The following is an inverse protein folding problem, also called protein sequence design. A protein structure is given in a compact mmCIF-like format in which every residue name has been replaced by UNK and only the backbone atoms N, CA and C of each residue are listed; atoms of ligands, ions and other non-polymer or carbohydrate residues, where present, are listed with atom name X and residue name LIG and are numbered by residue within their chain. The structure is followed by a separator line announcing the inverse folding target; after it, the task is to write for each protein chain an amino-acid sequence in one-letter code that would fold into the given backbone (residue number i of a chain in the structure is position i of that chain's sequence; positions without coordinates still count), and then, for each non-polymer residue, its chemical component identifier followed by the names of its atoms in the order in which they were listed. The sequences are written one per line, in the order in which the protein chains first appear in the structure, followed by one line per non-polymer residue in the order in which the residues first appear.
data_IF_531294410738
#
_entry.id   IF_531294410738
#
_cell.length_a   1.000
_cell.length_b   1.000
_cell.length_c   1.000
_cell.angle_alpha   90.00
_cell.angle_beta   90.00
_cell.angle_gamma   90.00
#
_symmetry.space_group_name_H-M   'P 1'
#
loop_
_entity.id
_entity.type
_entity.pdbx_description
1 polymer ?
#
# COMPACT_ATOMS: atom_id res chain seq x y z
N UNK A 1 -11.06 4.15 -5.09
CA UNK A 1 -10.31 2.86 -4.85
C UNK A 1 -11.16 2.22 -6.23
N UNK A 2 -10.50 1.29 -6.62
CA UNK A 2 -11.26 0.46 -7.86
C UNK A 2 -11.81 -1.22 -7.40
N UNK A 3 -11.65 -1.47 -6.08
CA UNK A 3 -11.85 -2.55 -5.06
C UNK A 3 -12.81 -2.30 -4.03
N UNK A 4 -13.03 -3.84 -3.54
CA UNK A 4 -13.73 -3.44 -2.00
C UNK A 4 -12.64 -3.48 -0.81
N UNK A 5 -11.61 -4.43 -1.19
CA UNK A 5 -10.45 -4.88 -0.27
C UNK A 5 -9.48 -4.18 -0.53
N UNK A 6 -7.96 -3.90 0.31
CA UNK A 6 -6.93 -3.32 -0.34
C UNK A 6 -5.65 -4.42 0.36
N UNK A 7 -4.23 -4.62 -0.18
CA UNK A 7 -3.42 -4.69 0.68
C UNK A 7 -2.70 -3.36 0.79
N UNK A 8 -2.27 -2.52 1.77
CA UNK A 8 -1.52 -1.48 2.25
C UNK A 8 -0.39 -1.80 2.95
N UNK A 9 1.20 -1.33 2.02
CA UNK A 9 1.79 -1.63 3.01
C UNK A 9 2.55 -0.46 2.53
N UNK A 10 3.92 -0.20 3.89
CA UNK A 10 5.26 0.87 3.96
C UNK A 10 5.74 0.21 4.81
N UNK A 11 7.32 0.32 3.89
CA UNK A 11 8.17 0.09 4.28
C UNK A 11 10.00 1.08 3.75
N UNK A 12 10.66 0.63 4.11
CA UNK A 12 11.99 1.16 4.09
C UNK A 12 13.07 0.61 3.35
N UNK A 13 13.65 0.84 2.60
CA UNK A 13 14.57 0.33 1.87
C UNK A 13 15.92 1.03 1.81
N UNK A 14 17.43 0.42 1.64
CA UNK A 14 18.44 1.06 2.01
C UNK A 14 18.93 1.75 0.64
N UNK A 15 19.79 2.67 0.84
CA UNK A 15 20.21 3.05 -0.67
C UNK A 15 20.90 2.62 -1.25
N UNK A 16 22.10 1.71 -0.93
CA UNK A 16 22.93 0.68 -1.88
C UNK A 16 22.14 -0.73 -2.49
N UNK A 17 21.13 -1.05 -2.17
CA UNK A 17 19.92 -2.07 -2.75
C UNK A 17 19.10 -1.60 -3.52
N UNK A 18 18.48 -0.32 -3.37
CA UNK A 18 17.48 0.44 -3.77
C UNK A 18 16.81 0.37 -5.41
N UNK A 19 18.14 0.22 -6.39
CA UNK A 19 18.08 0.26 -7.88
C UNK A 19 17.45 -1.23 -8.20
N UNK A 20 17.82 -2.53 -7.31
CA UNK A 20 17.94 -3.61 -7.10
C UNK A 20 16.68 -4.01 -6.81
N UNK A 21 16.30 -3.27 -6.28
CA UNK A 21 14.81 -3.75 -5.14
C UNK A 21 13.83 -3.14 -5.86
N UNK A 22 14.21 -2.19 -6.81
CA UNK A 22 12.87 -1.30 -7.76
C UNK A 22 12.40 -2.02 -8.64
N UNK A 23 13.63 -2.58 -9.47
CA UNK A 23 13.73 -3.16 -11.00
C UNK A 23 12.88 -4.72 -10.37
N UNK A 24 13.77 -5.49 -9.54
CA UNK A 24 12.79 -7.03 -8.88
C UNK A 24 11.28 -6.37 -8.66
N UNK A 25 11.19 -5.72 -7.68
CA UNK A 25 9.81 -5.52 -7.61
C UNK A 25 8.93 -5.26 -8.96
N UNK A 26 9.65 -4.40 -9.48
CA UNK A 26 8.70 -4.01 -11.12
C UNK A 26 8.45 -4.61 -12.13
N UNK A 27 9.35 -5.90 -12.23
CA UNK A 27 9.27 -6.83 -13.18
C UNK A 27 9.18 -8.12 -12.83
N UNK A 28 9.21 -8.62 -11.68
CA UNK A 28 8.64 -9.96 -11.13
C UNK A 28 7.57 -9.73 -10.24
N UNK A 29 8.02 -8.90 -8.93
CA UNK A 29 6.98 -9.13 -7.58
C UNK A 29 5.44 -8.53 -7.90
N UNK A 30 5.33 -7.18 -8.43
CA UNK A 30 4.33 -7.04 -8.77
C UNK A 30 3.41 -7.49 -9.73
N UNK A 31 3.99 -7.81 -11.05
CA UNK A 31 3.26 -9.01 -12.28
C UNK A 31 2.75 -9.80 -11.52
N UNK A 32 3.84 -10.44 -10.48
CA UNK A 32 2.92 -11.94 -9.66
C UNK A 32 1.84 -11.74 -9.04
N UNK A 33 1.70 -10.65 -8.36
CA UNK A 33 0.76 -10.57 -7.42
C UNK A 33 -0.53 -10.05 -8.51
N UNK A 34 -0.58 -9.22 -9.57
CA UNK A 34 -1.59 -8.94 -10.39
C UNK A 34 -1.53 -10.17 -11.80
N UNK A 35 -1.43 -10.86 -11.62
CA UNK A 35 -1.82 -11.95 -12.29
C UNK A 35 -2.45 -13.32 -11.36
N UNK A 36 -2.76 -13.02 -9.91
CA UNK A 36 -3.75 -13.52 -9.27
C UNK A 36 -4.86 -12.57 -9.70
N UNK A 37 -6.23 -13.77 -9.86
CA UNK A 37 -7.17 -12.98 -9.78
C UNK A 37 -7.83 -12.36 -9.31
N UNK A 38 -8.56 -11.13 -9.14
CA UNK A 38 -9.54 -10.49 -8.51
C UNK A 38 -8.54 -9.17 -8.37
N UNK A 39 -7.13 -9.31 -8.14
CA UNK A 39 -6.38 -7.91 -8.16
C UNK A 39 -6.60 -7.46 -8.94
N UNK A 40 -6.56 -6.02 -8.65
CA UNK A 40 -7.28 -4.96 -9.77
C UNK A 40 -6.01 -4.03 -10.25
N UNK A 41 -5.36 -3.33 -9.13
CA UNK A 41 -4.21 -2.43 -9.44
C UNK A 41 -3.27 -2.99 -8.33
N UNK A 42 -1.90 -2.55 -9.05
CA UNK A 42 -0.89 -2.66 -7.93
C UNK A 42 -0.18 -0.92 -8.33
N UNK A 43 0.17 -0.11 -6.75
CA UNK A 43 0.48 1.01 -7.26
C UNK A 43 1.85 1.17 -5.94
N UNK A 44 3.13 1.77 -6.27
CA UNK A 44 4.01 1.94 -5.91
C UNK A 44 4.49 3.24 -5.59
N UNK A 45 4.66 3.91 -4.51
CA UNK A 45 4.65 5.76 -3.88
C UNK A 45 6.15 5.21 -3.49
N UNK A 46 7.20 6.78 -3.92
CA UNK A 46 8.45 7.08 -3.17
C UNK A 46 8.25 8.29 -2.18
N UNK A 47 8.47 8.27 -0.78
CA UNK A 47 8.50 9.03 -0.02
C UNK A 47 9.41 10.25 -0.52
N UNK A 48 8.04 11.56 -0.22
CA UNK A 48 8.86 12.55 -0.55
C UNK A 48 10.31 13.40 0.42
N UNK A 49 10.23 12.95 1.71
CA UNK A 49 11.10 13.41 2.46
C UNK A 49 12.06 12.74 3.03
N UNK A 50 12.06 11.11 2.36
CA UNK A 50 12.79 10.03 2.60
C UNK A 50 12.80 9.18 0.79
N UNK A 51 13.70 9.15 0.44
CA UNK A 51 13.55 8.04 -1.24
C UNK A 51 13.60 7.03 -0.98
N UNK A 52 13.80 6.49 0.51
CA UNK A 52 14.14 4.86 1.07
C UNK A 52 12.91 4.48 1.44
N UNK A 53 11.70 5.66 1.91
CA UNK A 53 10.23 4.99 2.09
C UNK A 53 9.40 4.98 1.20
N UNK A 54 8.96 4.04 1.47
CA UNK A 54 7.76 3.26 -0.01
C UNK A 54 6.50 2.72 0.96
N UNK A 55 5.55 3.55 -0.30
CA UNK A 55 4.34 3.01 0.44
C UNK A 55 3.41 2.07 -1.25
N UNK A 56 2.86 1.10 -0.82
CA UNK A 56 2.96 -0.04 -2.23
C UNK A 56 1.39 -0.28 -1.84
N UNK A 57 0.27 -0.24 -3.06
CA UNK A 57 -1.48 -0.25 -2.46
C UNK A 57 -1.26 -1.44 -3.87
N UNK A 58 -1.99 -3.10 -3.32
CA UNK A 58 -2.67 -3.91 -4.13
C UNK A 58 -4.20 -3.35 -3.92
N UNK A 59 -4.78 -3.50 -4.90
CA UNK A 59 -6.05 -2.49 -4.85
C UNK A 59 -6.81 -4.26 -5.38
N UNK A 60 -7.86 -4.88 -4.47
CA UNK A 60 -8.53 -5.78 -4.86
C UNK A 60 -10.07 -6.07 -5.21
N UNK A 61 -10.59 -6.75 -5.66
CA UNK A 61 -12.19 -6.46 -5.83
C UNK A 61 -13.00 -7.13 -4.43
N UNK A 62 -12.58 -8.29 -3.42
CA UNK A 62 -12.68 -8.37 -2.25
C UNK A 62 -12.04 -8.87 -0.97
N UNK A 63 -12.08 -8.78 -0.23
CA UNK A 63 -11.05 -9.54 0.99
C UNK A 63 -10.66 -10.76 0.54
N UNK A 64 -11.65 -11.76 0.13
CA UNK A 64 -11.80 -13.31 -0.25
C UNK A 64 -10.27 -13.24 -1.25
N UNK A 65 -9.84 -12.62 -1.78
CA UNK A 65 -8.80 -12.52 -3.12
C UNK A 65 -7.32 -12.52 -2.44
N UNK A 66 -7.34 -12.08 -1.50
CA UNK A 66 -6.45 -11.64 -0.30
C UNK A 66 -6.10 -11.93 0.85
N UNK A 67 -6.98 -13.30 0.96
CA UNK A 67 -7.31 -13.89 2.33
C UNK A 67 -7.06 -15.49 2.04
N UNK A 68 -7.79 -15.97 0.89
CA UNK A 68 -7.38 -17.24 0.27
C UNK A 68 -6.87 -17.70 -0.58
N UNK A 69 -6.71 -19.02 -1.43
CA UNK A 69 -6.16 -19.35 -2.56
C UNK A 69 -5.02 -18.98 -3.28
N UNK A 70 -4.88 -18.89 -4.36
CA UNK A 70 -3.56 -18.22 -4.67
C UNK A 70 -3.10 -17.40 -4.47
N UNK A 71 -3.44 -16.57 -3.58
CA UNK A 71 -2.59 -15.47 -2.62
C UNK A 71 -1.84 -16.45 -1.44
N UNK A 72 -2.31 -16.63 -1.12
CA UNK A 72 -1.83 -17.84 0.11
C UNK A 72 -1.04 -18.53 -0.12
N UNK A 73 -1.05 -19.74 -1.63
CA UNK A 73 -0.19 -19.81 -1.98
C UNK A 73 1.25 -19.49 -2.41
N UNK A 74 0.80 -18.56 -3.58
CA UNK A 74 2.03 -17.30 -3.54
C UNK A 74 2.85 -16.80 -2.40
N UNK A 75 2.17 -16.50 -1.31
CA UNK A 75 2.88 -15.99 0.05
C UNK A 75 4.20 -16.73 0.39
N UNK A 76 3.37 -18.57 0.36
CA UNK A 76 4.10 -19.33 0.69
C UNK A 76 5.36 -19.93 0.05
N UNK A 77 5.35 -19.94 -1.17
CA UNK A 77 5.98 -19.88 -2.24
C UNK A 77 6.80 -19.41 -2.78
N UNK A 78 7.55 -18.43 -2.47
CA UNK A 78 8.25 -16.94 -2.69
C UNK A 78 9.60 -17.76 -3.57
N UNK A 79 9.50 -16.88 -5.25
CA UNK A 79 10.62 -17.06 -5.97
C UNK A 79 11.97 -16.85 -5.24
N UNK A 80 13.36 -17.74 -6.07
CA UNK A 80 14.26 -17.22 -5.70
C UNK A 80 15.09 -15.97 -5.47
N UNK A 81 14.48 -15.28 -6.33
CA UNK A 81 14.63 -13.78 -6.48
C UNK A 81 13.81 -12.90 -5.14
N UNK A 82 12.92 -13.15 -4.93
CA UNK A 82 11.82 -13.01 -3.64
C UNK A 82 12.70 -13.33 -2.31
N UNK A 83 13.36 -14.38 -2.24
CA UNK A 83 14.03 -14.88 -0.88
C UNK A 83 15.26 -13.50 -0.93
N UNK A 84 15.52 -13.24 -2.08
CA UNK A 84 16.81 -12.49 -1.81
C UNK A 84 16.54 -11.14 -1.80
N UNK A 85 15.26 -10.71 -2.47
CA UNK A 85 15.02 -8.92 -2.39
C UNK A 85 14.22 -8.78 -0.69
N UNK A 86 13.49 -9.47 -0.31
CA UNK A 86 12.27 -9.44 0.87
C UNK A 86 13.39 -9.32 1.98
N UNK A 87 14.22 -10.17 2.38
CA UNK A 87 15.10 -9.28 4.12
C UNK A 87 15.69 -7.91 3.95
N UNK A 88 15.22 -7.17 3.04
CA UNK A 88 16.17 -5.77 2.97
C UNK A 88 14.52 -4.78 2.65
N UNK A 89 13.42 -5.22 2.91
CA UNK A 89 12.51 -4.44 3.64
C UNK A 89 12.87 -4.18 5.13
N UNK A 90 12.68 -3.44 5.60
CA UNK A 90 12.88 -2.67 6.97
C UNK A 90 11.67 -1.40 7.80
N UNK A 91 11.33 -1.94 8.86
CA UNK A 91 10.16 -1.25 9.37
C UNK A 91 9.03 -1.77 8.89
N UNK A 92 8.86 -2.99 8.50
CA UNK A 92 7.55 -3.21 7.22
C UNK A 92 6.27 -3.31 8.37
N UNK A 93 5.17 -2.56 7.83
CA UNK A 93 4.10 -2.52 8.14
C UNK A 93 3.28 -2.88 6.74
N UNK A 94 2.29 -4.12 6.92
CA UNK A 94 1.29 -4.38 5.94
C UNK A 94 -0.02 -4.49 6.72
N UNK A 95 -0.85 -4.12 6.22
CA UNK A 95 -2.21 -4.91 6.40
C UNK A 95 -3.18 -5.10 5.50
N UNK A 96 -4.17 -6.02 5.49
CA UNK A 96 -5.15 -6.49 4.72
C UNK A 96 -6.21 -5.60 4.84
N UNK A 97 -6.77 -4.95 4.34
CA UNK A 97 -7.81 -3.73 4.32
C UNK A 97 -9.42 -3.80 3.50
N UNK A 98 -10.31 -4.03 4.45
CA UNK A 98 -11.46 -3.38 3.66
C UNK A 98 -11.74 -1.94 3.22
N UNK A 99 -12.36 -1.63 2.02
CA UNK A 99 -12.18 -0.26 1.78
C UNK A 99 -13.76 -0.52 2.37
N UNK A 100 -13.91 0.77 3.63
CA UNK A 100 -14.83 1.62 3.95
C UNK A 100 -15.49 2.30 3.60
N UNK A 101 -14.83 3.33 2.57
CA UNK A 101 -15.33 4.38 1.77
C UNK A 101 -14.05 5.02 1.15
N UNK A 102 -14.71 5.48 -0.28
CA UNK A 102 -13.94 5.96 -1.21
C UNK A 102 -14.46 6.70 -2.70
N UNK A 103 -14.08 7.61 -2.80
CA UNK A 103 -14.12 8.19 -4.49
C UNK A 103 -13.44 8.15 -4.92
N UNK A 104 -13.76 8.51 -6.29
CA UNK A 104 -12.52 8.53 -7.59
C UNK A 104 -11.50 7.40 -7.52
N UNK A 105 -10.80 7.21 -9.02
CA UNK A 105 -10.64 5.83 -9.44
C UNK A 105 -8.74 6.22 -9.65
N UNK A 106 -8.87 7.20 -10.52
CA UNK A 106 -7.75 8.05 -11.09
C UNK A 106 -6.82 7.56 -10.31
N UNK A 107 -5.37 7.64 -11.15
CA UNK A 107 -3.98 7.85 -10.10
C UNK A 107 -3.54 9.37 -10.53
N UNK A 108 -2.68 9.80 -9.71
CA UNK A 108 -1.88 11.40 -9.74
C UNK A 108 -0.69 10.95 -9.22
N UNK A 109 -0.52 11.94 -9.54
CA UNK A 109 1.38 12.10 -9.02
C UNK A 109 1.21 12.11 -7.43
N UNK A 110 0.58 13.23 -7.05
CA UNK A 110 0.63 13.16 -4.94
C UNK A 110 0.01 12.22 -4.27
N UNK A 111 0.79 11.86 -3.53
CA UNK A 111 -0.09 10.94 -2.56
C UNK A 111 0.09 11.36 -0.95
N UNK A 112 -1.02 11.23 -0.29
CA UNK A 112 -0.60 11.17 1.22
C UNK A 112 -1.28 10.07 1.84
N UNK A 113 -0.66 9.54 2.71
CA UNK A 113 -0.83 8.33 3.78
C UNK A 113 -1.10 8.68 4.87
N UNK A 114 -2.39 8.91 5.92
CA UNK A 114 -3.11 9.04 7.14
C UNK A 114 -3.15 7.77 8.20
N UNK A 115 -2.21 7.06 8.99
CA UNK A 115 -2.21 5.75 9.54
C UNK A 115 -2.94 6.89 11.15
N UNK A 116 -3.53 5.76 11.34
CA UNK A 116 -4.42 6.33 12.87
C UNK A 116 -5.57 5.10 13.22
N UNK A 117 -5.89 5.40 14.67
CA UNK A 117 -6.82 4.73 15.37
C UNK A 117 -8.09 5.62 16.01
N UNK A 118 -9.11 5.14 16.40
CA UNK A 118 -10.20 6.10 16.22
C UNK A 118 -10.76 6.72 15.52
N UNK A 119 -11.58 7.77 15.84
CA UNK A 119 -12.51 8.26 15.07
C UNK A 119 -12.58 8.61 14.08
N UNK A 120 -13.27 8.33 12.54
CA UNK A 120 -12.43 8.37 11.35
C UNK A 120 -13.20 9.89 10.79
N UNK A 121 -12.52 10.65 10.20
CA UNK A 121 -12.87 11.60 9.41
C UNK A 121 -13.93 11.63 8.58
N UNK A 122 -14.13 12.60 7.96
CA UNK A 122 -14.96 12.68 6.66
C UNK A 122 -13.61 12.78 5.65
N UNK A 123 -13.85 11.97 4.23
CA UNK A 123 -13.08 12.03 3.29
C UNK A 123 -12.90 13.47 2.64
N UNK A 124 -11.55 13.97 2.24
CA UNK A 124 -11.67 15.51 1.80
C UNK A 124 -11.60 15.30 0.68
N UNK A 125 -12.25 16.51 0.07
CA UNK A 125 -12.66 16.93 -1.00
C UNK A 125 -12.09 18.14 -1.71
N UNK A 126 -11.96 18.29 -2.58
CA UNK A 126 -11.38 19.95 -3.37
C UNK A 126 -10.82 20.05 -4.13
N UNK A 127 -10.69 21.28 -5.09
CA UNK A 127 -9.37 21.38 -5.70
C UNK A 127 -7.91 20.59 -5.98
N UNK A 128 -7.61 20.13 -6.54
CA UNK A 128 -6.38 19.56 -6.48
C UNK A 128 -6.58 18.05 -6.21
N UNK A 129 -7.41 17.56 -5.51
CA UNK A 129 -7.64 16.45 -5.14
C UNK A 129 -8.01 15.55 -5.82
N UNK A 130 -7.98 14.49 -6.41
CA UNK A 130 -8.77 13.16 -7.31
C UNK A 130 -9.42 12.35 -6.76
N UNK A 131 -8.99 11.58 -5.72
CA UNK A 131 -9.50 10.44 -5.17
C UNK A 131 -9.25 10.75 -3.39
N UNK A 132 -9.73 10.07 -2.66
CA UNK A 132 -9.65 9.48 -1.31
C UNK A 132 -10.63 8.10 -0.87
N UNK A 133 -9.48 7.49 -0.08
CA UNK A 133 -10.45 6.13 0.51
C UNK A 133 -10.17 5.99 1.94
N UNK A 134 -11.14 5.35 2.64
CA UNK A 134 -10.77 5.28 4.16
C UNK A 134 -10.85 3.76 3.97
N UNK A 135 -9.16 3.39 4.58
CA UNK A 135 -9.10 1.68 4.56
C UNK A 135 -8.74 1.46 6.03
N UNK A 136 -9.94 0.00 6.48
CA UNK A 136 -9.51 -0.65 7.83
C UNK A 136 -9.04 -2.08 7.71
N UNK A 137 -8.56 -1.83 8.62
CA UNK A 137 -7.82 -3.43 8.54
C UNK A 137 -8.36 -4.41 9.13
N UNK A 138 -8.18 -5.77 8.91
CA UNK A 138 -8.51 -6.78 9.03
C UNK A 138 -7.85 -7.83 9.18
N UNK A 139 -7.81 -8.86 10.33
CA UNK A 139 -7.56 -9.70 10.68
C UNK A 139 -6.78 -11.35 9.57
N UNK A 140 -5.18 -11.24 8.92
CA UNK A 140 -5.49 -12.03 8.75
C UNK A 140 -5.41 -13.63 8.86
N UNK A 141 -5.59 -14.16 8.47
CA UNK A 141 -6.12 -15.78 8.94
C UNK A 141 -4.85 -16.52 8.62
N UNK A 142 -5.02 -17.66 9.66
CA UNK A 142 -3.99 -18.56 9.88
C UNK A 142 -2.52 -18.15 10.62
N UNK A 143 -1.48 -19.02 10.17
CA UNK A 143 0.27 -18.67 10.95
C UNK A 143 0.87 -18.08 10.05
N UNK A 144 1.83 -17.20 10.45
CA UNK A 144 2.55 -15.99 9.48
C UNK A 144 2.87 -16.93 8.19
N UNK A 145 2.85 -16.49 7.08
CA UNK A 145 3.62 -17.19 5.46
C UNK A 145 4.80 -17.07 5.53
N UNK A 146 5.39 -17.71 4.57
CA UNK A 146 7.06 -17.63 4.28
C UNK A 146 7.42 -16.16 3.95
N UNK A 147 6.93 -15.67 3.13
CA UNK A 147 7.10 -13.98 3.36
C UNK A 147 7.11 -13.16 4.26
N UNK A 148 6.81 -13.35 5.23
CA UNK A 148 6.27 -12.47 6.51
C UNK A 148 7.19 -13.03 7.35
N UNK A 149 7.44 -14.44 7.15
CA UNK A 149 8.33 -15.25 8.10
C UNK A 149 10.34 -14.43 7.24
N UNK A 150 10.14 -14.31 6.28
CA UNK A 150 11.66 -14.08 5.45
C UNK A 150 11.94 -12.40 6.04
N UNK A 151 11.19 -11.97 6.29
CA UNK A 151 10.80 -10.45 6.55
C UNK A 151 11.11 -10.07 8.20
N UNK A 152 11.24 -10.85 8.78
CA UNK A 152 10.86 -10.89 10.28
C UNK A 152 9.60 -10.57 10.76
N UNK A 153 8.80 -10.55 10.19
CA UNK A 153 7.26 -10.41 10.69
C UNK A 153 6.63 -8.95 10.62
N UNK A 154 5.46 -8.41 10.41
CA UNK A 154 4.93 -6.88 9.97
C UNK A 154 4.13 -6.77 11.16
N UNK A 155 4.42 -5.04 11.24
CA UNK A 155 3.62 -4.66 11.91
C UNK A 155 1.97 -3.97 11.22
N UNK A 156 0.95 -3.65 11.98
CA UNK A 156 -0.24 -3.60 11.21
C UNK A 156 -0.78 -1.68 11.27
N UNK A 157 -1.63 -1.71 10.71
CA UNK A 157 -2.73 -0.25 11.42
C UNK A 157 -3.71 -0.65 11.47
N UNK A 158 -4.37 0.29 12.70
CA UNK A 158 -6.20 0.25 12.61
C UNK A 158 -6.62 0.66 11.63
N UNK A 159 -6.50 1.53 11.10
CA UNK A 159 -7.21 2.52 10.17
C UNK A 159 -6.24 3.37 8.99
N UNK A 160 -6.42 3.60 7.69
CA UNK A 160 -5.74 4.67 6.83
C UNK A 160 -6.48 5.38 5.81
N UNK A 161 -6.07 6.33 5.68
CA UNK A 161 -6.59 7.70 5.05
C UNK A 161 -5.75 7.54 3.83
N UNK A 162 -6.12 7.43 2.75
CA UNK A 162 -5.63 7.78 1.12
C UNK A 162 -5.83 8.96 0.55
N UNK A 163 -5.31 9.74 0.37
CA UNK A 163 -5.28 10.88 -0.03
C UNK A 163 -4.20 11.25 -1.66
N UNK A 164 -5.45 11.14 -2.94
CA UNK A 164 -4.26 11.57 -3.62
C UNK A 164 -4.51 12.25 -4.65
N UNK A 165 -3.97 13.35 -5.49
CA UNK A 165 -4.26 14.53 -5.81
C UNK A 165 -3.38 15.11 -7.30
N UNK A 166 -3.37 15.93 -7.58
CA UNK A 166 -2.82 16.65 -9.29
C UNK A 166 -2.12 17.81 -8.55
N UNK A 167 -2.24 17.85 -7.39
CA UNK A 167 -1.70 19.33 -6.46
C UNK A 167 -1.05 18.75 -5.35
N UNK A 168 0.23 18.79 -5.19
CA UNK A 168 0.66 18.37 -4.14
C UNK A 168 0.45 18.55 -2.66
N UNK A 169 0.41 20.36 -2.92
CA UNK A 169 0.60 21.14 -1.93
C UNK A 169 -1.24 21.24 -1.36
N UNK A 170 -2.29 20.91 -2.01
CA UNK A 170 -3.15 20.44 -1.81
C UNK A 170 -3.85 19.32 -1.02
N UNK A 171 -2.90 18.02 -1.37
CA UNK A 171 -2.97 17.04 -1.31
C UNK A 171 -2.23 16.81 0.49
N UNK A 172 -1.51 17.64 0.90
CA UNK A 172 -0.66 17.80 2.20
C UNK A 172 -1.58 18.82 2.79
N UNK A 173 -2.10 19.59 2.40
CA UNK A 173 -2.88 20.82 3.79
C UNK A 173 -4.19 19.87 3.63
N UNK A 174 -4.43 18.89 2.83
CA UNK A 174 -6.22 18.33 2.92
C UNK A 174 -5.65 17.22 4.29
N UNK A 175 -4.32 16.42 3.83
CA UNK A 175 -4.41 15.56 4.83
C UNK A 175 -3.68 15.84 6.45
N UNK A 176 -2.71 17.58 6.25
CA UNK A 176 -2.76 18.22 7.58
C UNK A 176 -4.06 18.45 8.24
N UNK A 177 -5.05 18.91 7.74
CA UNK A 177 -6.86 19.62 8.05
C UNK A 177 -7.04 18.18 8.64
N UNK A 178 -6.63 17.10 8.67
CA UNK A 178 -7.64 16.07 9.43
C UNK A 178 -7.54 16.60 10.84
N UNK A 179 -6.41 16.77 11.59
CA UNK A 179 -6.19 16.99 12.54
C UNK A 179 -6.84 16.02 13.45
N UNK A 180 -6.00 14.80 13.19
CA UNK A 180 -6.06 13.11 14.00
C UNK A 180 -4.99 13.54 14.83
N UNK A 181 -5.42 13.24 16.41
CA UNK A 181 -4.16 12.78 17.49
C UNK A 181 -3.61 11.45 16.80
N UNK A 182 -2.25 11.46 17.06
CA UNK A 182 -1.52 10.40 17.28
C UNK A 182 -1.33 9.69 15.81
N UNK A 183 -1.88 10.24 14.81
CA UNK A 183 -2.07 9.85 13.22
C UNK A 183 -0.68 10.09 12.96
N UNK A 184 -0.31 9.12 11.99
CA UNK A 184 1.14 9.26 11.01
C UNK A 184 0.70 9.70 9.51
N UNK A 185 1.43 10.46 9.71
CA UNK A 185 1.17 11.42 8.36
C UNK A 185 2.55 11.17 6.95
N UNK A 186 2.39 10.71 5.97
CA UNK A 186 3.57 10.48 5.12
C UNK A 186 3.43 10.92 3.70
N UNK A 187 4.02 12.21 2.96
CA UNK A 187 3.86 11.99 1.44
C UNK A 187 4.60 11.33 0.84
N UNK A 188 4.23 11.08 -0.23
CA UNK A 188 4.76 10.05 -1.22
C UNK A 188 4.57 10.70 -2.71
N UNK A 189 5.47 10.33 -3.55
CA UNK A 189 5.43 10.46 -4.90
C UNK A 189 5.12 9.03 -5.97
N UNK A 190 4.01 9.71 -7.09
CA UNK A 190 3.88 8.18 -7.91
C UNK A 190 5.01 7.57 -8.48
N UNK A 191 5.68 6.20 -7.97
CA UNK A 191 6.64 6.04 -9.01
C UNK A 191 6.37 5.04 -10.00
N UNK A 192 4.96 3.82 -9.64
CA UNK A 192 5.11 2.70 -10.51
C UNK A 192 3.48 2.72 -10.32
N UNK A 193 3.00 1.98 -11.27
CA UNK A 193 1.33 1.29 -11.45
C UNK A 193 1.17 0.38 -12.77
N UNK A 194 0.78 -0.56 -11.99
CA UNK A 194 0.47 -1.80 -13.28
C UNK A 194 -0.95 -1.85 -13.00
N UNK A 195 -2.31 -2.83 -14.04
CA UNK A 195 -2.96 -2.82 -13.73
C UNK A 195 -2.88 -4.48 -14.32
N UNK A 196 -3.91 -5.60 -13.99
CA UNK A 196 -3.84 -7.13 -15.10
C UNK A 196 -4.26 -6.89 -16.56
N UNK A 197 -3.56 -7.31 -17.27
CA UNK A 197 -3.30 -7.50 -18.76
C UNK A 197 -4.83 -8.11 -19.00
#
# INVERSE_FOLDING_TARGET
MLGQAAIAMWWNIAPDVRAQWEHWHTVEHMPERLGIPGFLRGTRCVGLADAGAYFVLYEAAALATVTTGKYLERLNNPTPWSREMMPHHRNMVRSLCLVRESYGTGLAHAMATVRFSGRVPDLPKGKGITSAALIESQPMPGAPTTEQKIRGGDGTVDKALLIAGYDADAVRHAAEGLALRDAMLDLYRLSYSLSPS
#
